data_IF_922932450204
#
_entry.id   IF_922932450204
#
_cell.length_a   1.000
_cell.length_b   1.000
_cell.length_c   1.000
_cell.angle_alpha   90.00
_cell.angle_beta   90.00
_cell.angle_gamma   90.00
#
_symmetry.space_group_name_H-M   'P 1'
#
loop_
_entity.id
_entity.type
_entity.pdbx_description
1 polymer ?
#
# COMPACT_ATOMS: atom_id res chain seq x y z
N UNK A 1 5.31 0.81 -9.10
CA UNK A 1 4.62 0.91 -7.94
C UNK A 1 5.56 -0.36 -6.96
N UNK A 2 6.49 0.41 -5.96
CA UNK A 2 7.25 -0.08 -5.30
C UNK A 2 6.48 -0.60 -3.33
N UNK A 3 6.29 -1.72 -3.30
CA UNK A 3 5.43 -1.83 -2.46
C UNK A 3 6.18 -2.01 -0.86
N UNK A 4 7.20 -1.71 -1.71
CA UNK A 4 8.86 -1.52 0.08
C UNK A 4 8.21 -0.05 0.70
N UNK A 5 8.05 0.71 -0.58
CA UNK A 5 7.96 2.41 0.32
C UNK A 5 6.39 2.47 0.90
N UNK A 6 5.77 1.67 0.94
CA UNK A 6 3.99 1.46 1.42
C UNK A 6 3.79 2.64 0.56
N UNK A 7 3.74 3.24 0.00
CA UNK A 7 3.07 4.31 -0.79
C UNK A 7 3.01 4.41 -2.53
N UNK A 8 1.92 4.88 -2.88
CA UNK A 8 1.11 4.97 -4.38
C UNK A 8 1.60 6.34 -4.86
N UNK A 9 1.34 6.87 -6.11
CA UNK A 9 1.27 7.46 -6.48
C UNK A 9 1.62 7.87 -7.95
N UNK A 10 0.89 9.10 -8.67
CA UNK A 10 1.08 8.88 -10.72
C UNK A 10 1.97 10.17 -10.76
N UNK A 11 2.74 9.69 -11.70
CA UNK A 11 3.94 10.80 -12.71
C UNK A 11 3.98 10.09 -13.59
N UNK A 12 4.38 11.45 -14.59
CA UNK A 12 4.78 11.20 -16.30
C UNK A 12 5.23 9.56 -16.40
N UNK A 13 4.41 8.90 -17.34
CA UNK A 13 4.54 7.63 -18.15
C UNK A 13 5.58 7.87 -18.73
N UNK A 14 6.59 8.48 -19.42
CA UNK A 14 7.74 8.46 -19.86
C UNK A 14 8.90 8.63 -18.52
N UNK A 15 8.33 8.55 -17.82
CA UNK A 15 9.79 8.28 -16.60
C UNK A 15 9.95 7.49 -16.46
N UNK A 16 11.44 6.80 -16.88
CA UNK A 16 11.81 5.59 -16.13
C UNK A 16 12.82 5.33 -14.77
N UNK A 17 12.75 4.69 -14.24
CA UNK A 17 13.63 3.87 -13.00
C UNK A 17 15.37 4.06 -13.97
N UNK A 18 16.30 4.79 -12.92
CA UNK A 18 17.42 5.26 -13.43
C UNK A 18 18.51 4.44 -12.80
N UNK A 19 18.75 3.04 -13.74
CA UNK A 19 19.56 2.20 -12.82
C UNK A 19 20.80 2.58 -12.04
N UNK A 20 21.28 3.68 -12.19
CA UNK A 20 22.46 4.47 -11.69
C UNK A 20 22.12 4.43 -9.76
N UNK A 21 21.22 4.66 -9.89
CA UNK A 21 20.63 4.51 -8.15
C UNK A 21 20.57 3.97 -7.61
N UNK A 22 21.07 2.54 -6.94
CA UNK A 22 20.71 1.64 -6.73
C UNK A 22 19.91 1.32 -4.97
N UNK A 23 20.80 2.55 -4.56
CA UNK A 23 19.91 3.21 -2.92
C UNK A 23 18.78 3.32 -3.37
N UNK A 24 18.18 4.07 -3.98
CA UNK A 24 16.91 5.09 -3.77
C UNK A 24 16.52 4.66 -5.06
N UNK A 25 14.99 4.96 -5.25
CA UNK A 25 14.30 4.91 -6.35
C UNK A 25 14.53 6.60 -6.79
N UNK A 26 15.10 6.42 -8.39
CA UNK A 26 15.21 7.23 -8.79
C UNK A 26 14.45 7.40 -9.86
N UNK A 27 13.52 8.50 -10.45
CA UNK A 27 12.76 8.31 -11.71
C UNK A 27 13.19 9.73 -12.34
N UNK A 28 12.95 9.34 -14.37
CA UNK A 28 13.36 10.89 -15.01
C UNK A 28 13.22 10.16 -16.54
N UNK A 29 13.54 11.21 -16.77
CA UNK A 29 13.67 10.78 -18.65
C UNK A 29 15.23 9.80 -19.48
N UNK A 30 14.93 8.96 -19.48
CA UNK A 30 16.55 8.21 -19.93
C UNK A 30 17.11 8.59 -20.72
N UNK A 31 18.77 8.96 -19.89
CA UNK A 31 19.93 9.59 -21.23
C UNK A 31 19.95 8.54 -22.67
N UNK A 32 20.55 9.96 -23.72
CA UNK A 32 21.25 11.25 -23.20
C UNK A 32 20.94 12.32 -23.96
N UNK A 33 20.10 12.75 -23.68
CA UNK A 33 19.29 14.02 -24.14
C UNK A 33 19.77 15.11 -23.16
N UNK A 34 19.63 16.34 -23.78
CA UNK A 34 20.41 17.62 -23.80
C UNK A 34 18.60 18.22 -23.16
N UNK A 35 18.06 18.03 -22.02
CA UNK A 35 17.00 19.42 -21.60
C UNK A 35 17.19 19.18 -20.10
N UNK A 36 17.08 20.43 -19.48
CA UNK A 36 16.46 20.67 -17.95
C UNK A 36 15.09 20.99 -18.52
N UNK A 37 14.11 20.32 -17.35
CA UNK A 37 12.98 20.55 -17.75
C UNK A 37 11.96 19.98 -17.73
N UNK A 38 12.54 18.35 -18.18
CA UNK A 38 11.54 17.45 -17.97
C UNK A 38 11.32 16.30 -17.00
N UNK A 39 11.52 16.46 -15.79
CA UNK A 39 11.03 16.75 -14.48
C UNK A 39 11.83 14.98 -13.98
N UNK A 40 11.60 15.30 -13.00
CA UNK A 40 12.55 13.30 -12.18
C UNK A 40 11.44 13.52 -10.77
N UNK A 41 12.00 12.61 -9.82
CA UNK A 41 11.65 12.39 -8.75
C UNK A 41 12.52 11.26 -8.14
N UNK A 42 13.01 11.76 -6.52
CA UNK A 42 13.45 10.84 -6.29
C UNK A 42 12.93 10.38 -4.89
N UNK A 43 12.82 9.01 -3.96
CA UNK A 43 12.38 9.05 -2.59
C UNK A 43 13.50 8.30 -2.14
N UNK A 44 13.15 9.69 -1.09
CA UNK A 44 14.40 9.11 0.63
C UNK A 44 13.44 8.89 1.69
N UNK A 45 13.86 7.74 2.72
CA UNK A 45 13.72 7.35 3.70
C UNK A 45 14.71 7.76 5.00
N UNK A 46 14.18 7.98 5.66
CA UNK A 46 14.64 8.94 6.83
C UNK A 46 13.47 9.14 8.15
N UNK A 47 14.30 9.47 9.45
CA UNK A 47 13.69 10.15 10.57
C UNK A 47 12.95 8.98 11.71
N UNK A 48 12.87 9.44 12.47
CA UNK A 48 12.49 9.06 14.11
C UNK A 48 10.95 9.25 14.21
N UNK A 49 10.06 8.29 14.74
CA UNK A 49 8.62 8.96 15.01
C UNK A 49 8.84 9.85 15.43
N UNK A 50 9.63 10.44 16.26
CA UNK A 50 9.30 11.47 17.04
C UNK A 50 9.31 13.01 16.13
N UNK A 51 10.06 12.56 15.39
CA UNK A 51 10.52 13.90 13.95
C UNK A 51 8.94 14.12 13.15
N UNK A 52 8.97 15.47 13.52
CA UNK A 52 7.98 16.21 12.85
C UNK A 52 8.24 17.00 11.66
N UNK A 53 7.74 16.83 10.11
CA UNK A 53 8.26 17.47 8.85
C UNK A 53 8.28 18.66 8.61
N UNK A 54 7.81 19.40 9.59
CA UNK A 54 8.52 20.63 9.71
C UNK A 54 9.60 21.24 10.18
N UNK A 55 10.15 20.00 11.07
CA UNK A 55 12.00 20.35 11.33
C UNK A 55 12.45 19.96 10.64
N UNK A 56 12.32 18.93 10.24
CA UNK A 56 13.02 18.91 8.56
C UNK A 56 13.00 19.33 7.46
N UNK A 57 12.19 20.52 7.36
CA UNK A 57 12.24 21.28 5.95
C UNK A 57 12.76 22.14 6.26
N UNK A 58 12.95 22.86 8.02
CA UNK A 58 13.64 23.48 7.88
C UNK A 58 15.35 22.97 7.98
N UNK A 59 15.67 22.40 8.44
CA UNK A 59 16.81 21.75 8.04
C UNK A 59 17.30 21.75 6.56
N UNK A 60 16.37 21.03 5.64
CA UNK A 60 16.85 20.99 4.21
C UNK A 60 16.49 23.07 3.46
N UNK A 61 16.07 23.45 3.79
CA UNK A 61 15.92 24.63 3.55
C UNK A 61 17.15 25.76 3.92
N UNK A 62 17.63 25.49 5.27
CA UNK A 62 18.75 25.82 5.57
C UNK A 62 20.13 25.18 5.54
N UNK A 63 20.40 23.97 4.73
CA UNK A 63 21.19 23.52 4.29
C UNK A 63 22.41 24.24 3.76
N UNK A 64 23.79 23.82 4.18
CA UNK A 64 25.12 24.69 4.35
C UNK A 64 24.56 24.72 2.60
N UNK A 65 24.82 24.13 2.10
CA UNK A 65 25.00 23.43 0.09
C UNK A 65 24.09 23.68 -0.43
N UNK A 66 22.61 24.75 0.22
CA UNK A 66 21.50 25.18 -0.54
C UNK A 66 21.10 24.70 -1.67
N UNK A 67 20.76 23.43 -1.39
CA UNK A 67 20.10 22.37 -2.79
C UNK A 67 18.66 23.58 -3.12
N UNK A 68 18.11 24.49 -2.42
CA UNK A 68 17.27 24.49 -2.51
C UNK A 68 17.39 26.47 -3.43
N UNK A 69 18.25 26.57 -3.42
CA UNK A 69 18.38 28.03 -4.01
C UNK A 69 18.91 29.06 -1.91
N UNK A 70 19.34 29.94 -2.08
CA UNK A 70 19.48 31.09 -0.61
C UNK A 70 18.32 31.27 -0.12
N UNK A 71 17.04 31.55 -0.61
CA UNK A 71 15.70 31.63 0.47
C UNK A 71 14.91 31.07 0.13
N UNK A 72 15.35 29.30 0.24
CA UNK A 72 13.80 28.77 -0.17
C UNK A 72 12.99 28.85 0.73
N UNK A 73 11.53 28.78 0.51
CA UNK A 73 9.93 28.79 1.66
C UNK A 73 10.03 27.38 2.00
N UNK A 74 9.58 27.15 3.44
CA UNK A 74 8.95 26.32 3.90
C UNK A 74 7.47 25.93 4.00
N UNK A 75 6.70 25.34 3.93
CA UNK A 75 5.21 25.32 3.73
C UNK A 75 4.65 24.00 4.38
N UNK A 76 3.93 24.14 5.88
CA UNK A 76 3.49 23.28 6.72
C UNK A 76 1.86 22.48 5.70
N UNK A 77 1.49 21.36 6.02
CA UNK A 77 0.22 21.14 4.75
C UNK A 77 0.18 19.40 5.78
N UNK A 78 -0.76 18.77 4.55
CA UNK A 78 -1.19 17.47 4.50
C UNK A 78 -1.68 16.97 3.55
N UNK A 79 -0.67 15.81 3.36
CA UNK A 79 -0.43 14.81 1.89
C UNK A 79 -1.36 13.65 2.64
N UNK A 80 -2.26 13.31 2.22
CA UNK A 80 -3.24 12.13 2.42
C UNK A 80 -3.60 11.70 3.84
N UNK A 81 -4.16 12.90 4.47
CA UNK A 81 -4.04 13.37 6.03
C UNK A 81 -3.03 13.24 6.67
N UNK A 82 -1.65 12.96 6.42
CA UNK A 82 -0.51 13.28 7.46
C UNK A 82 -0.16 14.33 7.25
N UNK A 83 0.44 14.68 8.57
CA UNK A 83 1.63 15.95 8.66
C UNK A 83 2.71 15.57 7.50
N UNK A 84 3.11 16.98 7.07
CA UNK A 84 3.91 16.89 5.91
C UNK A 84 4.57 18.53 5.70
N UNK A 85 5.64 18.68 5.43
CA UNK A 85 5.78 20.19 4.64
C UNK A 85 6.66 20.07 3.50
N UNK A 86 6.20 21.09 2.29
CA UNK A 86 6.82 21.39 1.37
C UNK A 86 8.11 22.52 1.66
N UNK A 87 9.32 21.99 1.06
CA UNK A 87 10.13 22.42 0.84
C UNK A 87 10.03 23.61 -0.47
N UNK A 88 10.00 24.64 -1.34
CA UNK A 88 9.73 25.20 -2.29
C UNK A 88 11.09 26.09 -2.56
N UNK A 89 11.45 25.93 -3.29
CA UNK A 89 12.96 26.54 -4.00
C UNK A 89 12.46 28.28 -4.20
N UNK A 90 14.08 28.74 -3.65
CA UNK A 90 13.98 30.33 -4.78
C UNK A 90 14.52 30.28 -5.88
N UNK A 91 14.31 31.46 -6.40
CA UNK A 91 14.16 32.01 -7.85
C UNK A 91 16.07 31.66 -8.16
N UNK A 92 16.56 31.47 -7.36
CA UNK A 92 18.22 31.21 -7.73
C UNK A 92 18.98 29.86 -7.81
N UNK A 93 18.24 29.00 -6.97
CA UNK A 93 18.47 27.74 -7.22
C UNK A 93 19.08 27.40 -8.47
N UNK A 94 18.46 27.80 -9.87
CA UNK A 94 18.87 27.20 -11.23
C UNK A 94 18.92 25.41 -11.08
N UNK A 95 18.98 25.59 -12.63
CA UNK A 95 18.48 24.03 -12.89
C UNK A 95 19.54 23.11 -12.05
N UNK A 96 19.36 21.68 -11.65
CA UNK A 96 17.68 21.50 -11.76
C UNK A 96 16.82 22.39 -10.75
N UNK A 97 15.79 22.25 -11.20
CA UNK A 97 14.73 23.12 -10.15
C UNK A 97 13.98 22.75 -9.28
N UNK A 98 14.60 21.60 -8.13
CA UNK A 98 14.61 21.00 -7.17
C UNK A 98 13.61 21.23 -6.23
N UNK A 99 12.23 20.57 -5.95
CA UNK A 99 11.63 20.73 -4.08
C UNK A 99 11.61 19.46 -3.48
N UNK A 100 11.36 19.80 -2.53
CA UNK A 100 10.80 18.38 -1.76
C UNK A 100 9.63 18.23 -0.92
N UNK A 101 9.11 17.63 -0.64
CA UNK A 101 8.02 17.38 0.06
C UNK A 101 8.39 16.52 1.75
N UNK A 102 8.04 16.81 2.40
CA UNK A 102 8.74 15.73 3.48
C UNK A 102 7.11 14.98 4.32
N UNK A 103 7.05 14.05 4.55
CA UNK A 103 5.65 13.51 4.70
C UNK A 103 5.50 12.48 6.17
N UNK A 104 5.11 12.69 7.27
CA UNK A 104 4.75 11.55 7.95
C UNK A 104 4.27 10.38 7.78
N UNK A 105 5.01 9.41 8.08
CA UNK A 105 4.47 7.54 7.46
C UNK A 105 2.59 7.53 8.78
N UNK A 106 2.25 7.17 8.16
CA UNK A 106 1.08 6.83 8.93
C UNK A 106 1.07 5.16 10.00
N UNK A 107 2.17 5.23 9.42
CA UNK A 107 2.81 3.90 10.33
C UNK A 107 4.26 4.06 9.40
N UNK A 108 5.21 3.64 10.72
CA UNK A 108 6.26 3.60 9.92
C UNK A 108 6.46 2.10 9.26
N UNK A 109 7.78 2.56 8.25
CA UNK A 109 8.14 1.18 7.38
C UNK A 109 9.52 0.46 7.86
N UNK A 110 9.65 -0.62 7.42
CA UNK A 110 10.76 -1.37 7.76
C UNK A 110 11.27 -1.92 6.34
N UNK A 111 12.34 -1.56 6.33
CA UNK A 111 13.31 -1.88 4.84
C UNK A 111 14.78 -2.31 5.43
N UNK A 112 15.14 -3.55 5.43
CA UNK A 112 16.79 -4.01 5.40
C UNK A 112 16.84 -3.87 6.79
N UNK A 113 15.60 -4.47 8.02
CA UNK A 113 15.77 -4.25 9.35
C UNK A 113 16.11 -2.60 9.82
N UNK A 114 15.75 -1.60 9.49
CA UNK A 114 15.82 -0.12 9.58
C UNK A 114 14.26 0.22 9.65
N UNK A 115 14.15 1.06 10.44
CA UNK A 115 12.67 1.58 10.38
C UNK A 115 12.22 3.25 10.27
N UNK A 116 11.38 3.46 9.72
CA UNK A 116 11.76 5.00 8.56
C UNK A 116 10.27 5.19 9.20
N UNK A 117 10.14 6.78 9.76
CA UNK A 117 8.76 7.38 10.17
C UNK A 117 8.46 8.17 9.02
N UNK A 118 9.37 9.02 8.11
CA UNK A 118 9.20 10.15 7.36
C UNK A 118 9.80 9.46 5.95
N UNK A 119 8.92 10.04 4.76
CA UNK A 119 8.90 9.86 3.56
C UNK A 119 9.64 11.26 3.20
N UNK A 120 10.31 11.28 2.55
CA UNK A 120 10.46 12.67 1.57
C UNK A 120 11.35 12.27 0.24
N UNK A 121 9.79 13.08 -0.57
CA UNK A 121 10.16 13.15 -1.98
C UNK A 121 10.40 14.54 -2.32
N UNK A 122 11.57 14.12 -3.17
CA UNK A 122 12.51 15.15 -4.11
C UNK A 122 12.21 15.25 -4.92
N UNK A 123 11.53 16.39 -6.14
CA UNK A 123 11.28 16.31 -7.42
C UNK A 123 11.27 17.52 -8.31
N UNK A 124 11.34 17.54 -9.65
CA UNK A 124 11.33 18.96 -9.87
C UNK A 124 10.30 19.78 -9.58
N UNK A 125 10.24 21.33 -9.36
CA UNK A 125 9.50 22.19 -8.80
C UNK A 125 8.07 22.27 -9.44
N UNK A 126 8.21 21.68 -11.24
CA UNK A 126 6.96 21.98 -12.22
C UNK A 126 6.23 20.45 -11.97
N UNK A 127 6.86 19.81 -11.00
CA UNK A 127 5.68 18.11 -11.16
C UNK A 127 5.49 17.88 -9.65
N UNK A 128 6.00 18.66 -8.51
CA UNK A 128 5.99 18.00 -7.02
C UNK A 128 4.67 18.19 -6.86
N UNK A 129 3.72 19.66 -6.97
CA UNK A 129 2.55 19.74 -6.54
C UNK A 129 1.35 18.84 -7.30
N UNK A 130 1.72 18.07 -8.52
CA UNK A 130 0.69 17.46 -9.17
C UNK A 130 1.11 16.14 -8.72
N UNK A 131 2.06 15.47 -8.47
CA UNK A 131 2.55 14.23 -7.53
C UNK A 131 2.04 13.97 -6.28
N UNK A 132 2.13 15.36 -5.43
CA UNK A 132 1.82 15.18 -4.21
C UNK A 132 0.02 15.15 -3.57
N UNK A 133 -0.59 15.30 -4.77
CA UNK A 133 -1.73 15.25 -4.65
C UNK A 133 -2.91 13.88 -4.94
N UNK A 134 -1.62 13.01 -5.53
CA UNK A 134 -1.68 11.43 -6.38
C UNK A 134 -1.22 10.66 -4.88
N UNK A 135 -0.13 10.98 -3.99
CA UNK A 135 -0.01 10.20 -3.04
C UNK A 135 -0.61 9.37 -1.60
N UNK A 136 -0.89 8.60 -1.99
CA UNK A 136 -1.71 7.64 -1.16
C UNK A 136 -0.95 6.58 -0.51
N UNK A 137 -0.60 6.44 0.88
CA UNK A 137 -0.01 5.33 1.89
C UNK A 137 -0.95 4.39 1.36
N UNK A 138 -0.51 3.13 1.38
CA UNK A 138 -1.00 1.97 1.72
C UNK A 138 -1.35 1.83 3.04
N UNK A 139 -0.96 1.97 4.08
CA UNK A 139 -1.26 2.45 5.00
C UNK A 139 -2.52 2.98 5.78
N UNK A 140 -2.64 4.04 5.25
CA UNK A 140 -3.48 5.13 5.46
C UNK A 140 -4.91 5.08 4.87
N UNK A 141 -4.94 4.07 3.71
CA UNK A 141 -6.21 3.07 2.90
C UNK A 141 -6.59 2.02 3.76
N UNK A 142 -5.63 1.55 4.60
CA UNK A 142 -6.04 0.69 5.59
C UNK A 142 -7.17 1.22 6.70
N UNK A 143 -6.46 2.76 7.40
CA UNK A 143 -6.99 3.15 8.47
C UNK A 143 -8.02 4.40 8.12
N UNK A 144 -8.39 4.88 7.09
CA UNK A 144 -9.36 5.74 6.70
C UNK A 144 -10.07 4.87 5.77
N UNK A 145 -10.54 3.28 5.85
CA UNK A 145 -11.45 2.09 5.77
C UNK A 145 -12.53 2.40 6.31
N UNK A 146 -13.85 2.70 5.76
CA UNK A 146 -15.04 2.77 6.47
C UNK A 146 -15.48 1.04 7.11
N UNK A 147 -14.70 0.11 6.78
CA UNK A 147 -14.67 -0.99 8.01
C UNK A 147 -13.06 -1.97 7.82
N UNK A 148 -12.47 -2.12 8.70
CA UNK A 148 -11.39 -3.46 9.25
C UNK A 148 -11.40 -4.43 8.80
N UNK A 149 -10.67 -4.72 7.90
CA UNK A 149 -10.96 -6.28 7.23
C UNK A 149 -9.62 -6.95 8.33
N UNK A 150 -9.53 -8.40 8.63
CA UNK A 150 -8.48 -8.60 9.28
C UNK A 150 -8.94 -10.49 8.78
N UNK A 151 -7.36 -10.79 8.71
CA UNK A 151 -7.73 -12.27 8.35
C UNK A 151 -6.50 -13.11 9.61
N UNK A 152 -6.90 -14.44 10.20
CA UNK A 152 -6.68 -15.47 11.00
C UNK A 152 -5.96 -16.44 10.77
N UNK A 153 -5.69 -17.42 10.91
CA UNK A 153 -5.57 -18.63 10.50
C UNK A 153 -6.62 -19.46 11.61
N UNK A 154 -7.25 -20.27 10.86
CA UNK A 154 -8.22 -21.00 11.78
C UNK A 154 -7.32 -21.65 13.05
N UNK A 155 -6.68 -22.34 12.51
CA UNK A 155 -5.91 -23.22 13.82
C UNK A 155 -4.68 -23.02 14.26
N UNK A 156 -4.40 -21.84 14.15
CA UNK A 156 -3.03 -20.80 15.22
C UNK A 156 -2.84 -21.16 16.67
N UNK A 157 -1.57 -21.38 16.98
CA UNK A 157 -1.39 -21.37 18.26
C UNK A 157 -0.91 -20.51 19.04
N UNK A 158 -0.57 -19.12 17.71
CA UNK A 158 -0.38 -18.09 18.02
C UNK A 158 -0.45 -17.01 16.88
N UNK A 159 -0.76 -15.35 17.37
CA UNK A 159 -1.30 -14.80 16.58
C UNK A 159 -0.25 -14.47 15.60
N UNK A 160 -0.63 -14.71 14.05
CA UNK A 160 -0.16 -14.05 12.83
C UNK A 160 1.35 -15.21 12.51
N UNK A 161 1.29 -15.99 12.91
CA UNK A 161 1.97 -17.47 12.26
C UNK A 161 1.53 -18.47 12.57
N UNK A 162 1.13 -19.33 11.24
CA UNK A 162 0.46 -20.75 10.86
C UNK A 162 1.26 -21.51 10.20
N UNK A 163 1.38 -23.17 10.70
CA UNK A 163 2.13 -24.20 9.67
C UNK A 163 0.58 -24.65 9.48
N UNK A 164 1.00 -25.18 8.01
CA UNK A 164 -0.04 -25.80 6.85
C UNK A 164 0.46 -26.84 6.34
N UNK A 165 -0.13 -27.86 6.22
CA UNK A 165 0.17 -29.05 6.04
C UNK A 165 -0.17 -28.85 4.04
N UNK A 166 0.85 -29.52 3.26
CA UNK A 166 1.20 -28.91 1.83
C UNK A 166 -0.28 -29.51 1.13
N UNK A 167 -0.72 -30.73 1.93
CA UNK A 167 -1.85 -31.54 1.47
C UNK A 167 -3.23 -31.34 1.90
N UNK A 168 -3.76 -30.71 2.77
CA UNK A 168 -4.56 -30.64 4.04
C UNK A 168 -5.54 -29.60 3.97
N UNK A 169 -6.83 -29.50 3.71
CA UNK A 169 -7.55 -28.06 3.44
C UNK A 169 -6.76 -27.58 4.62
N UNK A 170 -7.08 -25.85 4.31
CA UNK A 170 -6.55 -24.47 5.17
C UNK A 170 -7.29 -23.85 5.31
N UNK A 171 -8.38 -23.39 6.24
CA UNK A 171 -9.07 -22.00 6.24
C UNK A 171 -8.41 -21.04 6.94
N UNK A 172 -8.92 -20.02 6.65
CA UNK A 172 -8.51 -18.84 7.46
C UNK A 172 -9.91 -17.96 7.56
N UNK A 173 -9.83 -17.36 8.90
CA UNK A 173 -10.75 -16.76 9.57
C UNK A 173 -10.67 -15.09 8.91
N UNK A 174 -11.81 -14.52 8.28
CA UNK A 174 -11.86 -13.32 7.50
C UNK A 174 -12.86 -12.54 9.00
N UNK A 175 -12.21 -11.86 9.30
CA UNK A 175 -13.04 -10.75 10.20
C UNK A 175 -13.34 -9.07 9.34
N UNK A 176 -14.38 -9.03 9.36
CA UNK A 176 -14.68 -7.23 9.10
C UNK A 176 -15.53 -6.73 10.16
N UNK A 177 -14.94 -5.72 10.68
CA UNK A 177 -15.20 -4.55 11.82
C UNK A 177 -16.09 -3.16 10.90
N UNK A 178 -17.30 -3.09 11.36
CA UNK A 178 -17.76 -1.25 10.82
C UNK A 178 -16.80 -0.38 11.60
N UNK A 179 -16.22 0.09 11.19
CA UNK A 179 -15.35 1.56 11.90
C UNK A 179 -15.93 2.61 11.34
N UNK A 180 -17.37 2.88 10.53
CA UNK A 180 -17.47 4.23 10.13
C UNK A 180 -18.79 4.15 11.10
N UNK A 181 -19.33 5.58 10.72
CA UNK A 181 -20.42 5.95 11.31
C UNK A 181 -21.83 5.45 10.30
N UNK A 182 -21.48 4.83 9.58
CA UNK A 182 -22.79 4.37 9.17
C UNK A 182 -23.51 2.78 9.05
N UNK A 183 -24.26 2.59 8.98
CA UNK A 183 -24.75 1.19 8.83
C UNK A 183 -24.40 0.73 7.07
N UNK A 184 -23.51 -0.83 7.24
CA UNK A 184 -23.19 -1.44 6.13
C UNK A 184 -23.73 -2.70 5.58
N UNK A 185 -24.15 -2.57 4.61
CA UNK A 185 -24.75 -3.64 4.33
C UNK A 185 -23.44 -4.25 3.22
N UNK A 186 -23.24 -5.88 3.60
CA UNK A 186 -22.19 -6.71 3.10
C UNK A 186 -22.71 -8.14 2.73
N UNK A 187 -22.58 -8.03 1.15
CA UNK A 187 -23.01 -9.20 0.59
C UNK A 187 -21.88 -10.51 0.69
N UNK A 188 -22.43 -11.50 1.54
CA UNK A 188 -21.54 -12.83 2.03
C UNK A 188 -21.90 -13.79 0.72
N UNK A 189 -21.59 -13.97 -0.51
CA UNK A 189 -21.87 -14.99 -1.48
C UNK A 189 -21.39 -16.04 -1.54
N UNK A 190 -19.74 -15.85 -2.18
CA UNK A 190 -18.74 -17.25 -1.79
C UNK A 190 -17.73 -16.26 -1.50
N UNK A 191 -16.85 -16.59 -0.49
CA UNK A 191 -15.83 -16.45 0.12
C UNK A 191 -14.45 -16.08 -0.92
N UNK A 192 -14.43 -17.27 -2.25
CA UNK A 192 -13.32 -17.44 -2.91
C UNK A 192 -13.49 -16.02 -4.27
N UNK A 193 -14.80 -15.83 -4.38
CA UNK A 193 -14.83 -14.19 -5.13
C UNK A 193 -15.79 -13.49 -4.34
N UNK A 194 -16.12 -13.37 -3.65
CA UNK A 194 -16.27 -12.35 -2.85
C UNK A 194 -14.57 -11.26 -2.21
N UNK A 195 -13.65 -11.69 -2.00
CA UNK A 195 -12.64 -11.30 -1.84
C UNK A 195 -11.19 -11.36 -3.02
N UNK A 196 -10.60 -10.84 -2.85
CA UNK A 196 -9.46 -11.27 -3.60
C UNK A 196 -8.10 -11.87 -2.72
N UNK A 197 -7.40 -12.74 -2.79
CA UNK A 197 -6.51 -13.56 -2.20
C UNK A 197 -4.99 -12.93 -2.80
N UNK A 198 -4.00 -12.75 -1.98
CA UNK A 198 -2.37 -12.60 -2.63
C UNK A 198 -1.56 -13.96 -1.73
N UNK A 199 -1.33 -15.19 -2.45
CA UNK A 199 -0.43 -15.50 -1.50
C UNK A 199 1.23 -16.16 -2.53
N UNK A 200 1.82 -15.53 -1.49
CA UNK A 200 2.90 -15.38 -2.11
C UNK A 200 3.81 -16.38 -1.10
N UNK A 201 5.26 -16.89 -2.17
CA UNK A 201 5.97 -18.03 -1.63
C UNK A 201 7.83 -17.16 -1.53
N UNK A 202 7.96 -16.64 -0.93
CA UNK A 202 9.20 -15.58 -0.62
C UNK A 202 8.84 -14.07 -1.31
N UNK A 203 9.09 -13.86 -2.42
CA UNK A 203 8.90 -12.91 -3.29
C UNK A 203 8.26 -13.44 -4.45
N UNK A 204 7.45 -14.26 -4.75
CA UNK A 204 7.02 -15.21 -5.95
C UNK A 204 5.58 -15.08 -5.63
N UNK A 205 4.58 -14.62 -6.53
CA UNK A 205 3.31 -14.93 -6.21
C UNK A 205 3.23 -16.59 -6.51
N UNK A 206 2.40 -17.02 -5.85
CA UNK A 206 1.60 -18.40 -6.26
C UNK A 206 0.46 -18.63 -7.35
N UNK A 207 0.63 -19.21 -8.44
CA UNK A 207 -0.79 -19.09 -9.30
C UNK A 207 -1.52 -19.93 -8.47
N UNK A 208 -2.71 -18.84 -9.32
CA UNK A 208 -4.15 -19.35 -8.89
C UNK A 208 -4.42 -20.84 -9.85
N UNK A 209 -5.46 -21.48 -9.11
CA UNK A 209 -6.18 -22.96 -9.93
C UNK A 209 -6.92 -22.53 -10.95
N UNK A 210 -6.91 -23.51 -11.82
CA UNK A 210 -8.36 -22.99 -12.67
C UNK A 210 -9.82 -22.78 -12.45
N UNK A 211 -10.16 -23.74 -11.47
CA UNK A 211 -10.94 -23.62 -10.61
C UNK A 211 -11.70 -22.46 -10.22
N UNK A 212 -10.70 -21.43 -9.72
CA UNK A 212 -10.90 -20.17 -8.69
C UNK A 212 -11.41 -19.13 -10.32
N UNK A 213 -10.45 -19.48 -11.44
CA UNK A 213 -10.59 -18.79 -12.15
C UNK A 213 -12.26 -18.63 -13.44
N UNK A 214 -12.83 -20.38 -13.25
CA UNK A 214 -14.16 -20.41 -13.63
C UNK A 214 -14.87 -19.90 -12.61
N UNK A 215 -14.71 -20.19 -10.96
CA UNK A 215 -15.69 -19.85 -10.11
C UNK A 215 -15.93 -18.33 -10.66
N UNK A 216 -14.98 -17.41 -10.98
CA UNK A 216 -15.08 -15.82 -11.46
C UNK A 216 -15.53 -15.37 -12.80
N UNK A 217 -15.56 -16.56 -13.57
CA UNK A 217 -16.53 -16.30 -14.70
C UNK A 217 -17.99 -16.71 -14.31
N UNK A 218 -18.49 -17.85 -13.58
CA UNK A 218 -19.49 -18.14 -13.25
C UNK A 218 -20.40 -16.84 -12.34
N UNK A 219 -19.21 -15.81 -11.44
CA UNK A 219 -20.15 -14.84 -10.85
C UNK A 219 -20.81 -14.09 -11.50
N UNK A 220 -19.45 -13.74 -13.35
CA UNK A 220 -19.87 -12.39 -14.01
C UNK A 220 -21.00 -12.97 -14.70
N UNK A 221 -20.69 -14.39 -15.46
CA UNK A 221 -22.37 -14.60 -16.10
C UNK A 221 -23.39 -15.05 -15.70
N UNK A 222 -23.65 -14.88 -13.92
CA UNK A 222 -24.55 -14.65 -13.18
C UNK A 222 -24.93 -16.23 -13.17
N UNK A 223 -24.31 -17.09 -13.03
CA UNK A 223 -25.17 -18.59 -13.00
C UNK A 223 -24.39 -19.03 -11.93
N UNK A 224 -24.02 -18.48 -11.18
CA UNK A 224 -23.06 -19.54 -9.45
C UNK A 224 -24.14 -19.05 -8.96
N UNK A 225 -24.21 -20.39 -8.12
CA UNK A 225 -24.92 -20.93 -6.62
C UNK A 225 -24.24 -20.19 -5.62
N UNK A 226 -24.43 -19.16 -5.09
CA UNK A 226 -23.71 -18.43 -3.91
C UNK A 226 -24.81 -18.55 -2.65
N UNK A 227 -24.49 -18.62 -1.69
CA UNK A 227 -25.36 -18.32 -0.07
C UNK A 227 -25.61 -17.46 -0.28
N UNK A 228 -25.83 -15.98 -1.05
CA UNK A 228 -26.99 -15.01 -1.11
C UNK A 228 -27.07 -14.32 0.56
N UNK A 229 -25.91 -14.07 1.67
CA UNK A 229 -26.04 -13.55 2.48
C UNK A 229 -26.20 -12.51 2.30
N UNK A 230 -27.07 -11.26 3.05
CA UNK A 230 -26.90 -9.78 3.33
C UNK A 230 -26.71 -9.43 4.63
N UNK A 231 -25.87 -9.07 4.88
CA UNK A 231 -25.26 -8.74 6.24
C UNK A 231 -25.35 -7.57 6.69
N UNK A 232 -26.55 -6.91 8.12
CA UNK A 232 -26.09 -5.30 7.94
C UNK A 232 -25.48 -5.25 9.36
N UNK A 233 -23.86 -4.37 9.10
CA UNK A 233 -23.43 -3.95 9.89
C UNK A 233 -23.46 -2.50 10.79
N UNK A 234 -24.09 -2.56 11.61
CA UNK A 234 -24.17 -1.40 12.38
C UNK A 234 -23.16 -0.46 13.08
N UNK A 235 -22.65 0.30 13.76
CA UNK A 235 -21.45 1.20 13.66
C UNK A 235 -20.67 0.13 14.70
N UNK A 236 -19.28 -0.05 14.98
CA UNK A 236 -18.75 -0.81 15.68
C UNK A 236 -18.76 -2.04 15.26
N UNK A 237 -20.01 -2.61 15.06
CA UNK A 237 -19.94 -4.11 14.96
C UNK A 237 -19.22 -4.89 14.53
N UNK A 238 -19.14 -6.28 13.91
CA UNK A 238 -18.26 -7.07 13.57
C UNK A 238 -19.32 -8.47 12.75
N UNK A 239 -18.58 -9.07 11.41
CA UNK A 239 -19.10 -9.97 11.23
C UNK A 239 -17.56 -11.14 10.98
N UNK A 240 -17.97 -12.41 10.62
CA UNK A 240 -16.90 -13.42 10.34
C UNK A 240 -17.24 -14.14 9.22
N UNK A 241 -16.58 -14.87 8.40
CA UNK A 241 -16.37 -15.49 7.48
C UNK A 241 -15.64 -16.29 7.36
N UNK A 242 -14.94 -17.70 6.31
CA UNK A 242 -13.78 -18.35 6.42
C UNK A 242 -14.22 -18.38 5.25
N UNK A 243 -12.50 -18.76 4.31
CA UNK A 243 -12.11 -19.14 2.83
C UNK A 243 -10.99 -20.28 3.12
N UNK A 244 -11.34 -21.07 2.27
CA UNK A 244 -10.69 -22.20 2.63
C UNK A 244 -9.65 -21.94 1.07
N UNK A 245 -7.99 -21.30 1.84
CA UNK A 245 -7.19 -20.69 0.70
C UNK A 245 -6.72 -22.14 0.06
N UNK A 246 -6.40 -23.46 0.24
CA UNK A 246 -5.32 -24.78 -0.12
C UNK A 246 -6.06 -25.17 -1.64
N UNK A 247 -7.49 -24.79 -1.79
CA UNK A 247 -8.39 -25.18 -3.34
C UNK A 247 -8.17 -23.69 -4.34
N UNK A 248 -7.66 -22.89 -3.92
CA UNK A 248 -7.41 -21.39 -4.63
C UNK A 248 -6.43 -21.35 -5.07
N UNK A 249 -4.88 -22.13 -4.90
CA UNK A 249 -3.83 -22.14 -5.50
C UNK A 249 -3.25 -23.37 -5.68
N UNK A 250 -2.22 -23.49 -6.82
CA UNK A 250 -1.76 -24.25 -6.87
C UNK A 250 -0.79 -24.88 -6.10
N UNK A 251 -0.50 -26.49 -6.46
CA UNK A 251 0.09 -26.96 -5.31
C UNK A 251 1.45 -26.43 -4.32
N UNK A 252 0.65 -26.23 -3.06
CA UNK A 252 2.19 -25.65 -2.11
C UNK A 252 3.38 -26.61 -1.73
N UNK A 253 4.88 -26.20 -2.19
CA UNK A 253 5.72 -26.55 -1.73
C UNK A 253 5.80 -26.39 0.18
N UNK A 254 6.77 -27.46 0.82
CA UNK A 254 7.51 -27.05 1.86
C UNK A 254 8.41 -25.43 1.66
N UNK A 255 8.32 -24.30 2.94
CA UNK A 255 8.57 -23.57 2.66
C UNK A 255 7.48 -22.10 3.45
N UNK A 256 8.18 -20.58 3.17
CA UNK A 256 7.62 -19.80 3.39
C UNK A 256 6.76 -18.62 2.99
N UNK A 257 5.53 -18.79 3.15
CA UNK A 257 4.61 -18.09 2.58
C UNK A 257 3.85 -17.06 3.10
N UNK A 258 3.33 -15.76 2.90
CA UNK A 258 2.69 -14.46 3.55
C UNK A 258 1.64 -14.55 2.42
N UNK A 259 0.39 -14.51 3.25
CA UNK A 259 -1.25 -14.10 3.14
C UNK A 259 -1.84 -12.94 3.04
N UNK A 260 -2.29 -12.66 2.23
CA UNK A 260 -3.24 -10.84 2.41
C UNK A 260 -4.59 -11.21 1.49
N UNK A 261 -5.48 -10.52 1.60
CA UNK A 261 -7.19 -10.67 1.29
C UNK A 261 -7.15 -9.69 1.35
N UNK A 262 -7.89 -8.82 0.22
CA UNK A 262 -8.72 -7.70 -0.38
C UNK A 262 -10.35 -7.83 -0.40
N UNK A 263 -11.31 -6.81 -0.43
CA UNK A 263 -11.99 -7.17 -0.60
C UNK A 263 -12.34 -5.85 -1.50
N UNK A 264 -13.62 -5.55 -2.47
CA UNK A 264 -13.71 -3.94 -2.64
C UNK A 264 -15.10 -3.51 -1.50
N UNK A 265 -15.04 -2.36 -1.54
CA UNK A 265 -15.76 -1.32 -0.72
C UNK A 265 -17.45 -1.71 -1.13
N UNK A 266 -18.30 -1.73 -0.07
CA UNK A 266 -19.81 -1.92 -0.26
C UNK A 266 -20.13 -0.69 -0.95
N UNK A 267 -20.94 -1.17 -1.69
CA UNK A 267 -21.48 0.21 -2.82
C UNK A 267 -21.95 1.51 -2.09
N UNK A 268 -22.15 1.49 -0.90
CA UNK A 268 -23.15 2.57 0.04
C UNK A 268 -21.59 3.54 -0.05
N UNK A 269 -20.27 3.10 0.29
CA UNK A 269 -19.07 4.04 0.25
C UNK A 269 -18.63 3.91 -0.79
N UNK A 270 -18.77 3.68 -2.25
CA UNK A 270 -18.36 4.32 -3.37
C UNK A 270 -17.60 3.37 -3.93
N UNK A 271 -16.78 3.76 -4.62
CA UNK A 271 -15.46 2.62 -5.06
C UNK A 271 -14.29 2.65 -3.94
N UNK A 272 -13.47 1.39 -4.00
CA UNK A 272 -12.25 1.60 -3.43
C UNK A 272 -12.05 -0.25 -3.02
N UNK A 273 -11.23 0.11 -2.57
CA UNK A 273 -10.24 -1.97 -2.45
C UNK A 273 -10.26 -1.39 -0.56
N UNK A 274 -10.51 -2.45 0.14
CA UNK A 274 -9.93 -2.44 1.83
C UNK A 274 -9.29 -3.73 2.03
N UNK A 275 -7.64 -3.28 2.62
CA UNK A 275 -6.84 -4.46 2.27
C UNK A 275 -6.77 -5.37 4.08
N UNK A 276 -6.59 -6.62 4.16
CA UNK A 276 -6.07 -7.25 5.34
C UNK A 276 -5.14 -7.16 5.75
N UNK A 277 -4.57 -7.09 7.05
CA UNK A 277 -3.33 -8.03 7.39
C UNK A 277 -2.79 -8.49 6.57
N UNK A 278 -1.49 -9.26 6.73
CA UNK A 278 -0.93 -9.82 6.22
C UNK A 278 -0.45 -11.24 7.32
N UNK A 279 -0.90 -12.35 6.73
CA UNK A 279 -0.36 -13.25 8.25
C UNK A 279 0.77 -13.92 7.11
N UNK A 280 1.63 -14.39 8.10
CA UNK A 280 3.11 -15.41 7.37
C UNK A 280 2.52 -17.15 7.84
N UNK A 281 2.78 -18.28 6.73
CA UNK A 281 2.58 -18.90 7.21
C UNK A 281 3.82 -19.60 6.72
N UNK A 282 4.09 -20.98 7.40
CA UNK A 282 5.49 -22.19 7.05
C UNK A 282 4.70 -23.17 6.64
N UNK A 283 4.79 -23.65 5.32
CA UNK A 283 3.92 -25.02 4.51
C UNK A 283 5.03 -26.08 4.86
N UNK A 284 4.53 -27.44 5.29
CA UNK A 284 5.47 -28.68 5.72
C UNK A 284 4.44 -29.31 4.89
N UNK A 285 5.41 -30.58 4.38
CA UNK A 285 4.73 -31.81 4.56
C UNK A 285 3.43 -32.44 4.91
#
# INVERSE_FOLDING_TARGET
MDDTYQVTFRFPREWKRDPLYDDRPYFGVERPLPTAGRGFFQLLLMGEESDEPKQICKGLAEHVVRPFGENPTTRPMKVDGQSACLVWPSKDQGAPWDAAVVIKYPQPVEINGERYSILELDADKNYILAIIRTIRFISSARHNSPFLLEISPQNAKKTGTATWKADAPVSVILTMKNTSRRVLHVALTNPATDYRTTLMHNTDRVPVTENLQQMKEEVKSGHASTRNVLITLKPQQTCQDAIEIRSLYQRLTPGEYSLQVERDLPPELGKGIVESNTIKVTVID
#
